data_IF_471502453409
#
_entry.id   IF_471502453409
#
_cell.length_a   1.000
_cell.length_b   1.000
_cell.length_c   1.000
_cell.angle_alpha   90.00
_cell.angle_beta   90.00
_cell.angle_gamma   90.00
#
_symmetry.space_group_name_H-M   'P 1'
#
loop_
_entity.id
_entity.type
_entity.pdbx_description
1 polymer ?
#
# COMPACT_ATOMS: atom_id res chain seq x y z
N UNK A 1 -6.53 -3.76 -24.44
CA UNK A 1 -5.44 -3.68 -24.44
C UNK A 1 -4.17 -3.94 -22.96
N UNK A 2 -4.40 -4.77 -22.28
CA UNK A 2 -3.50 -4.47 -20.94
C UNK A 2 -2.31 -5.29 -20.90
N UNK A 3 -1.35 -4.07 -21.07
CA UNK A 3 0.16 -4.45 -21.28
C UNK A 3 0.32 -4.45 -19.41
N UNK A 4 1.54 -5.41 -19.20
CA UNK A 4 1.10 -6.45 -17.79
C UNK A 4 1.71 -4.74 -16.69
N UNK A 5 0.68 -4.56 -16.41
CA UNK A 5 0.38 -3.28 -15.08
C UNK A 5 2.08 -3.71 -13.96
N UNK A 6 1.99 -4.78 -13.93
CA UNK A 6 3.00 -5.35 -12.87
C UNK A 6 4.42 -4.95 -13.15
N UNK A 7 4.75 -5.29 -14.15
CA UNK A 7 6.16 -4.93 -14.71
C UNK A 7 6.37 -3.45 -15.14
N UNK A 8 5.32 -2.70 -14.90
CA UNK A 8 5.46 -1.27 -14.96
C UNK A 8 4.33 -0.51 -14.46
N UNK A 9 4.68 -0.41 -12.38
CA UNK A 9 3.55 -0.11 -12.09
C UNK A 9 3.10 1.37 -11.93
N UNK A 10 4.08 2.06 -12.08
CA UNK A 10 4.58 3.76 -12.02
C UNK A 10 3.79 4.06 -13.12
N UNK A 11 4.64 3.79 -14.10
CA UNK A 11 4.09 3.96 -15.39
C UNK A 11 2.54 3.73 -16.04
N UNK A 12 1.79 2.42 -15.46
CA UNK A 12 0.81 2.25 -15.50
C UNK A 12 -0.33 3.01 -15.01
N UNK A 13 -0.12 3.30 -13.76
CA UNK A 13 -0.53 4.86 -13.12
C UNK A 13 -0.93 5.80 -13.14
N UNK A 14 0.33 6.38 -14.27
CA UNK A 14 0.16 7.34 -15.12
C UNK A 14 -0.82 7.53 -16.38
N UNK A 15 -0.80 6.43 -17.20
CA UNK A 15 -1.72 6.00 -17.77
C UNK A 15 -2.73 5.61 -17.49
N UNK A 16 -3.27 5.49 -16.14
CA UNK A 16 -4.95 5.16 -15.52
C UNK A 16 -4.80 3.85 -15.82
N UNK A 17 -3.67 3.41 -16.07
CA UNK A 17 -4.51 1.69 -16.72
C UNK A 17 -3.78 0.55 -15.01
N UNK A 18 -3.19 0.74 -14.51
CA UNK A 18 -2.90 0.32 -13.28
C UNK A 18 -4.51 -0.07 -12.34
N UNK A 19 -5.12 -1.13 -12.43
CA UNK A 19 -6.13 -1.81 -11.91
C UNK A 19 -6.34 -1.73 -10.31
N UNK A 20 -5.10 -1.33 -9.80
CA UNK A 20 -4.84 -0.92 -8.23
C UNK A 20 -4.71 0.10 -7.54
N UNK A 21 -4.62 0.75 -8.80
CA UNK A 21 -4.57 2.45 -8.10
C UNK A 21 -6.10 2.66 -7.31
N UNK A 22 -5.75 3.08 -6.23
CA UNK A 22 -7.16 3.54 -5.16
C UNK A 22 -7.50 5.39 -5.53
N UNK A 23 -6.53 5.83 -5.43
CA UNK A 23 -6.31 7.55 -5.92
C UNK A 23 -4.88 7.47 -6.13
N UNK A 24 -4.66 8.73 -7.26
CA UNK A 24 -3.91 9.70 -7.09
C UNK A 24 -3.73 10.71 -6.08
N UNK A 25 -2.14 10.87 -4.77
CA UNK A 25 -2.32 11.94 -4.07
C UNK A 25 -1.19 12.74 -4.42
N UNK A 26 -0.90 13.68 -4.10
CA UNK A 26 -0.07 14.85 -3.84
C UNK A 26 1.29 14.39 -4.74
N UNK A 27 2.15 13.43 -4.50
CA UNK A 27 3.19 13.27 -5.02
C UNK A 27 3.45 11.65 -5.14
N UNK A 28 2.29 11.33 -5.08
CA UNK A 28 2.46 9.78 -5.47
C UNK A 28 0.72 8.87 -5.63
N UNK A 29 1.09 7.70 -6.13
CA UNK A 29 -0.71 7.04 -5.81
C UNK A 29 -0.53 5.96 -4.52
N UNK A 30 -1.66 5.96 -4.40
CA UNK A 30 -1.64 5.15 -3.26
C UNK A 30 -2.55 3.74 -3.87
N UNK A 31 -1.87 2.87 -3.70
CA UNK A 31 -2.33 1.37 -4.58
C UNK A 31 -2.83 -0.13 -3.77
N UNK A 32 -3.60 -0.28 -3.73
CA UNK A 32 -3.96 -1.95 -3.15
C UNK A 32 -2.70 -2.87 -3.57
N UNK A 33 -2.53 -3.67 -2.34
CA UNK A 33 -0.96 -4.47 -2.76
C UNK A 33 -1.77 -5.52 -3.13
N UNK A 34 -0.64 -6.31 -4.08
CA UNK A 34 -0.68 -7.54 -4.81
C UNK A 34 -1.34 -8.84 -3.46
N UNK A 35 -0.98 -8.68 -2.46
CA UNK A 35 -1.31 -10.05 -1.53
C UNK A 35 -1.84 -9.27 -0.62
N UNK A 36 -2.76 -10.38 0.23
CA UNK A 36 -3.89 -9.45 1.15
C UNK A 36 -4.25 -10.50 2.52
N UNK A 37 -3.02 -11.45 2.46
CA UNK A 37 -2.72 -12.41 3.96
C UNK A 37 -3.21 -11.43 5.50
N UNK A 38 -2.39 -10.20 5.10
CA UNK A 38 -2.73 -9.10 5.88
C UNK A 38 -4.05 -8.18 5.25
N UNK A 39 -5.07 -8.39 5.09
CA UNK A 39 -5.85 -7.26 4.12
C UNK A 39 -5.84 -5.88 4.66
N UNK A 40 -6.15 -5.36 3.37
CA UNK A 40 -5.42 -3.78 3.53
C UNK A 40 -4.31 -2.99 3.58
N UNK A 41 -3.07 -4.02 2.88
CA UNK A 41 -2.11 -3.84 2.46
C UNK A 41 -2.43 -2.88 1.38
N UNK A 42 -1.47 -1.90 1.20
CA UNK A 42 -1.12 -0.91 0.18
C UNK A 42 0.37 -0.38 0.49
N UNK A 43 0.39 0.12 -0.80
CA UNK A 43 1.74 0.98 -0.92
C UNK A 43 1.62 1.97 -1.80
N UNK A 44 1.91 3.32 -1.38
CA UNK A 44 2.17 4.07 -1.70
C UNK A 44 3.83 4.36 -3.29
N UNK A 45 2.99 4.41 -4.11
CA UNK A 45 4.07 4.84 -5.25
C UNK A 45 4.25 5.98 -5.44
N UNK A 46 5.72 6.21 -5.74
CA UNK A 46 6.22 8.00 -5.98
C UNK A 46 5.50 7.86 -7.57
N UNK A 47 5.35 9.22 -8.03
CA UNK A 47 4.75 9.51 -9.45
C UNK A 47 5.94 9.18 -10.45
N UNK A 48 7.37 9.92 -10.20
CA UNK A 48 8.36 9.67 -10.87
C UNK A 48 9.07 7.85 -10.85
N UNK A 49 9.19 7.31 -12.18
CA UNK A 49 10.10 6.09 -11.57
C UNK A 49 11.49 6.52 -11.97
N UNK A 50 12.03 7.37 -12.08
CA UNK A 50 13.55 7.92 -11.73
C UNK A 50 13.88 7.71 -11.06
N UNK A 51 12.94 7.94 -9.45
CA UNK A 51 13.27 8.55 -7.90
C UNK A 51 13.29 6.88 -7.67
N UNK A 52 14.42 6.20 -6.99
CA UNK A 52 14.87 5.16 -6.48
C UNK A 52 14.18 5.16 -5.03
N UNK A 53 14.53 6.01 -4.41
CA UNK A 53 14.93 6.70 -2.88
C UNK A 53 14.14 7.86 -2.27
N UNK A 54 13.64 8.30 -0.96
CA UNK A 54 13.12 9.29 -0.24
C UNK A 54 14.34 10.61 -0.83
N UNK A 55 15.63 10.34 -0.56
CA UNK A 55 16.22 11.45 -0.44
C UNK A 55 17.01 12.07 -1.87
N UNK A 56 16.07 11.38 -3.09
CA UNK A 56 16.64 11.99 -4.84
C UNK A 56 15.00 12.80 -4.35
N UNK A 57 14.36 13.00 -4.09
CA UNK A 57 13.22 14.21 -4.00
C UNK A 57 13.70 15.26 -3.47
N UNK A 58 13.62 16.44 -3.87
CA UNK A 58 13.67 17.52 -3.87
C UNK A 58 12.87 18.13 -1.88
N UNK A 59 13.22 18.89 -1.46
CA UNK A 59 12.69 19.39 0.15
C UNK A 59 11.14 18.95 0.08
N UNK A 60 10.47 19.89 -1.33
CA UNK A 60 9.12 19.73 -0.86
C UNK A 60 8.71 18.96 -1.40
N UNK A 61 8.86 18.07 -2.31
CA UNK A 61 8.30 16.55 -3.16
C UNK A 61 8.28 15.66 -1.91
N UNK A 62 9.60 16.07 -1.10
CA UNK A 62 9.67 14.58 0.39
C UNK A 62 8.82 14.79 1.06
N UNK A 63 9.02 16.42 1.63
CA UNK A 63 7.86 16.19 2.69
C UNK A 63 6.21 15.79 2.07
N UNK A 64 5.62 16.33 0.37
CA UNK A 64 4.62 15.82 0.43
C UNK A 64 4.31 14.05 0.00
N UNK A 65 5.51 13.55 -0.23
CA UNK A 65 5.69 12.02 -0.41
C UNK A 65 5.30 11.24 1.16
N UNK A 66 5.77 11.70 2.19
CA UNK A 66 5.90 11.67 3.51
C UNK A 66 4.42 11.95 3.97
N UNK A 67 3.98 13.04 3.39
CA UNK A 67 2.18 13.59 3.91
C UNK A 67 1.22 12.64 2.98
N UNK A 68 1.49 12.10 2.06
CA UNK A 68 0.67 11.31 1.49
C UNK A 68 0.80 9.71 1.94
N UNK A 69 2.59 9.58 2.71
CA UNK A 69 2.46 8.02 2.97
C UNK A 69 1.47 8.00 4.47
N UNK A 70 1.85 9.28 5.02
CA UNK A 70 1.00 9.48 6.81
C UNK A 70 -0.71 9.62 6.30
N UNK A 71 -1.04 9.98 5.04
CA UNK A 71 -2.25 10.30 5.06
C UNK A 71 -2.89 8.65 4.52
N UNK A 72 -2.23 7.73 3.90
CA UNK A 72 -2.35 6.24 3.16
C UNK A 72 -2.40 5.80 4.35
N UNK A 73 -1.56 5.51 5.06
CA UNK A 73 -1.71 4.96 6.73
C UNK A 73 -2.69 5.38 7.57
N UNK A 74 -3.53 6.37 7.79
CA UNK A 74 -4.76 6.57 8.29
C UNK A 74 -5.77 6.29 7.40
N UNK A 75 -5.53 6.29 6.51
CA UNK A 75 -6.50 6.07 5.57
C UNK A 75 -7.06 4.37 5.88
N UNK A 76 -5.84 3.39 5.54
CA UNK A 76 -5.64 2.35 5.78
C UNK A 76 -6.05 2.19 7.59
N UNK A 77 -5.46 2.53 8.73
CA UNK A 77 -6.17 2.11 9.76
C UNK A 77 -7.47 2.61 10.11
N UNK A 78 -8.16 3.53 9.83
CA UNK A 78 -9.41 3.40 9.80
C UNK A 78 -10.43 2.54 8.77
N UNK A 79 -10.00 2.52 8.19
CA UNK A 79 -11.27 1.66 7.17
C UNK A 79 -10.61 0.63 7.78
N UNK A 80 -9.69 -0.61 8.08
CA UNK A 80 -9.07 -1.52 8.51
C UNK A 80 -10.19 -1.44 10.30
N UNK A 81 -9.91 -0.67 11.01
CA UNK A 81 -10.06 -0.73 12.36
C UNK A 81 -12.10 -0.71 12.30
N UNK A 82 -12.79 -0.14 11.85
CA UNK A 82 -13.93 -0.15 11.66
C UNK A 82 -14.33 -1.59 10.89
N UNK A 83 -13.40 -2.48 9.78
CA UNK A 83 -13.65 -3.73 8.91
C UNK A 83 -13.68 -4.66 9.78
N UNK A 84 -12.55 -4.77 10.91
CA UNK A 84 -12.01 -5.94 11.32
C UNK A 84 -11.73 -5.37 12.90
N UNK A 85 -13.03 -5.78 13.89
CA UNK A 85 -12.14 -5.52 15.49
C UNK A 85 -11.11 -5.95 16.23
N UNK A 86 -10.21 -7.16 15.18
CA UNK A 86 -9.21 -7.66 15.98
C UNK A 86 -7.72 -6.81 15.03
N UNK A 87 -7.93 -5.43 13.98
CA UNK A 87 -7.46 -4.72 14.10
C UNK A 87 -6.28 -3.93 15.01
N UNK A 88 -5.14 -4.24 14.94
CA UNK A 88 -4.29 -3.07 15.65
C UNK A 88 -3.76 -2.12 16.27
N UNK A 89 -2.92 -2.03 14.44
CA UNK A 89 -2.16 -0.86 14.21
C UNK A 89 -1.73 -0.76 12.84
N UNK A 90 -1.30 0.32 12.36
CA UNK A 90 -0.53 0.11 11.12
C UNK A 90 1.44 0.33 11.17
N UNK A 91 2.06 -0.90 10.20
CA UNK A 91 3.23 -0.22 9.91
C UNK A 91 3.84 0.22 8.91
N UNK A 92 4.69 1.48 9.11
CA UNK A 92 5.52 2.23 7.71
C UNK A 92 6.23 1.56 7.24
N UNK A 93 7.18 1.02 6.42
CA UNK A 93 8.10 0.89 5.62
C UNK A 93 8.53 1.44 4.52
N UNK A 94 9.93 1.70 4.14
CA UNK A 94 10.27 2.09 2.89
C UNK A 94 11.88 1.53 3.33
N UNK A 95 11.70 0.09 1.86
CA UNK A 95 12.92 -0.46 1.84
C UNK A 95 13.30 -0.51 0.46
N UNK A 96 12.45 -0.43 -0.54
CA UNK A 96 13.26 -0.03 -1.72
C UNK A 96 14.36 -1.48 -2.29
N UNK A 97 14.74 -2.68 -2.01
CA UNK A 97 16.03 -3.80 -1.87
C UNK A 97 15.64 -3.94 -3.45
N UNK A 98 14.59 -4.78 -3.38
CA UNK A 98 13.83 -5.35 -4.59
C UNK A 98 13.65 -4.66 -6.23
N UNK A 99 13.07 -3.96 -5.68
CA UNK A 99 12.12 -2.76 -6.82
C UNK A 99 12.76 -1.52 -6.32
N UNK A 100 13.47 -0.99 -7.50
CA UNK A 100 14.33 -0.01 -6.90
C UNK A 100 13.86 1.63 -7.60
N UNK A 101 12.45 1.48 -7.22
CA UNK A 101 12.21 2.84 -7.34
C UNK A 101 11.33 3.49 -5.86
N UNK A 102 11.33 4.18 -5.48
CA UNK A 102 10.96 4.78 -3.88
C UNK A 102 9.26 4.45 -3.95
N UNK A 103 9.12 3.55 -2.97
CA UNK A 103 7.20 3.19 -2.30
C UNK A 103 7.66 3.11 -1.01
N UNK A 104 6.22 3.43 -0.40
CA UNK A 104 6.27 3.23 1.14
C UNK A 104 5.34 2.16 1.37
N UNK A 105 5.58 1.19 1.91
CA UNK A 105 4.57 0.04 2.50
C UNK A 105 3.54 0.52 3.75
N UNK A 106 2.27 0.07 3.28
CA UNK A 106 1.14 0.35 5.05
C UNK A 106 0.49 -1.06 4.76
N UNK A 107 0.96 -1.57 5.96
CA UNK A 107 0.47 -3.05 6.60
C UNK A 107 -0.47 -2.78 8.03
N UNK A 108 -1.65 -3.14 7.76
CA UNK A 108 -2.32 -3.47 9.05
C UNK A 108 -2.18 -4.19 9.54
N UNK A 109 -1.89 -4.60 10.88
CA UNK A 109 -1.58 -5.81 11.58
C UNK A 109 -2.92 -5.84 12.62
N UNK A 110 -2.93 -7.32 13.03
CA UNK A 110 -4.29 -8.01 13.49
C UNK A 110 -3.72 -9.03 14.88
N UNK A 111 -4.62 -8.94 15.71
CA UNK A 111 -4.98 -9.47 16.97
C UNK A 111 -4.92 -11.12 16.57
N UNK A 112 -5.33 -11.56 15.82
CA UNK A 112 -5.33 -12.61 15.29
C UNK A 112 -4.18 -13.73 14.11
N UNK A 113 -3.61 -12.54 14.41
CA UNK A 113 -1.50 -12.88 13.52
C UNK A 113 -1.29 -14.32 14.25
N UNK A 114 -0.22 -15.14 13.69
CA UNK A 114 0.48 -15.87 14.56
C UNK A 114 1.27 -15.03 15.63
N UNK A 115 1.50 -15.80 16.84
CA UNK A 115 2.11 -14.93 17.88
C UNK A 115 3.50 -14.62 17.71
N UNK A 116 4.15 -15.49 17.12
CA UNK A 116 5.49 -15.50 16.92
C UNK A 116 5.68 -14.33 15.92
N UNK A 117 4.97 -14.12 15.36
CA UNK A 117 5.25 -13.20 14.35
C UNK A 117 4.58 -11.61 14.71
N UNK A 118 3.41 -11.51 15.40
CA UNK A 118 3.11 -10.50 16.23
C UNK A 118 4.21 -9.28 16.55
N UNK A 119 5.18 -9.46 16.98
CA UNK A 119 6.35 -8.30 17.06
C UNK A 119 7.32 -8.51 15.97
N UNK A 120 7.22 -9.06 14.92
CA UNK A 120 7.98 -9.37 13.88
C UNK A 120 7.77 -8.52 12.77
N UNK A 121 8.63 -8.05 11.65
CA UNK A 121 8.47 -7.31 10.57
C UNK A 121 7.80 -8.14 9.96
N UNK A 122 6.68 -7.68 8.38
CA UNK A 122 6.02 -8.42 7.70
C UNK A 122 6.44 -9.37 6.75
N UNK A 123 7.98 -9.26 6.57
CA UNK A 123 8.75 -9.62 5.26
C UNK A 123 9.20 -11.13 6.12
N UNK A 124 9.30 -11.35 7.62
CA UNK A 124 9.04 -13.03 7.84
C UNK A 124 8.08 -13.90 8.04
N UNK A 125 6.78 -13.12 7.24
CA UNK A 125 5.99 -14.35 7.07
C UNK A 125 6.17 -15.28 6.20
N UNK A 126 5.54 -16.81 6.55
CA UNK A 126 6.12 -17.52 5.43
C UNK A 126 5.88 -17.31 3.85
N UNK A 127 6.82 -17.46 3.00
CA UNK A 127 6.71 -17.94 1.52
C UNK A 127 5.22 -17.83 0.89
N UNK A 128 4.54 -18.74 1.38
CA UNK A 128 3.37 -19.27 0.97
C UNK A 128 2.30 -18.16 1.28
N UNK A 129 2.55 -17.25 2.35
CA UNK A 129 1.45 -16.33 2.06
C UNK A 129 1.36 -15.26 1.05
N UNK A 130 2.75 -14.90 0.29
CA UNK A 130 3.13 -14.04 -1.10
C UNK A 130 2.61 -14.88 -2.18
N UNK A 131 2.70 -15.91 -2.07
CA UNK A 131 2.74 -16.57 -3.68
C UNK A 131 1.32 -17.84 -3.70
N UNK A 132 0.66 -17.62 -2.92
CA UNK A 132 -0.88 -18.81 -3.03
C UNK A 132 -1.34 -18.03 -2.79
N UNK A 133 -2.40 -17.75 -4.05
CA UNK A 133 -3.61 -17.62 -4.67
C UNK A 133 -4.67 -16.95 -3.87
N UNK A 134 -5.20 -18.03 -2.34
CA UNK A 134 -5.93 -17.58 -1.82
C UNK A 134 -5.38 -16.36 -1.06
N UNK A 135 -4.35 -15.94 -0.92
CA UNK A 135 -4.01 -14.38 -0.56
C UNK A 135 -4.01 -13.56 -1.79
N UNK A 136 -4.04 -14.15 -2.79
CA UNK A 136 -3.86 -12.49 -4.58
C UNK A 136 -5.30 -12.08 -4.57
N UNK A 137 -5.03 -10.66 -4.51
CA UNK A 137 -5.63 -9.39 -4.93
C UNK A 137 -7.13 -9.71 -5.74
N UNK A 138 -8.11 -9.61 -5.21
CA UNK A 138 -9.38 -9.95 -6.26
C UNK A 138 -10.68 -9.59 -5.64
N UNK A 139 -11.09 -9.91 -5.97
CA UNK A 139 -12.70 -8.88 -5.83
C UNK A 139 -13.67 -9.27 -4.34
N UNK A 140 -13.16 -10.44 -3.91
CA UNK A 140 -13.27 -10.33 -2.67
C UNK A 140 -12.82 -9.35 -1.10
N UNK A 141 -11.77 -8.46 -1.40
CA UNK A 141 -11.39 -7.30 -1.25
C UNK A 141 -11.95 -6.18 -1.69
N UNK A 142 -13.03 -5.98 -2.32
CA UNK A 142 -13.57 -4.32 -2.95
C UNK A 142 -14.56 -3.76 -2.20
N UNK A 143 -15.11 -4.36 -0.83
CA UNK A 143 -15.19 -3.96 0.24
C UNK A 143 -14.19 -3.02 0.80
N UNK A 144 -13.08 -3.80 1.18
CA UNK A 144 -11.59 -2.69 1.40
C UNK A 144 -11.87 -1.96 1.02
N UNK A 145 -11.08 -1.98 -0.66
CA UNK A 145 -10.80 -1.29 -1.75
C UNK A 145 -11.85 0.19 -1.24
N UNK A 146 -12.72 0.16 -1.60
CA UNK A 146 -13.74 1.12 -1.40
C UNK A 146 -14.06 1.58 -0.08
N UNK A 147 -13.59 1.31 1.17
CA UNK A 147 -13.91 1.77 2.61
C UNK A 147 -12.37 2.63 2.64
N UNK A 148 -11.27 2.14 1.43
CA UNK A 148 -9.58 2.69 2.09
C UNK A 148 -10.09 4.00 1.17
N UNK A 149 -10.55 3.55 -0.24
CA UNK A 149 -10.63 5.22 -0.99
C UNK A 149 -11.86 5.99 -0.68
N UNK A 150 -12.66 5.91 -0.05
CA UNK A 150 -13.65 6.49 0.85
C UNK A 150 -12.38 7.51 2.31
N UNK A 151 -11.80 6.50 3.11
CA UNK A 151 -11.21 7.42 3.89
C UNK A 151 -10.35 7.94 3.16
N UNK A 152 -9.57 8.03 2.30
CA UNK A 152 -8.30 8.67 1.50
C UNK A 152 -9.18 10.04 1.41
N UNK A 153 -10.07 9.97 0.45
CA UNK A 153 -11.43 11.12 0.15
C UNK A 153 -11.60 11.38 0.92
N UNK A 154 -12.27 11.59 2.09
CA UNK A 154 -12.56 12.36 3.03
C UNK A 154 -11.10 13.18 3.93
N UNK A 155 -10.29 12.19 3.92
CA UNK A 155 -8.49 12.82 4.65
C UNK A 155 -7.95 14.40 3.51
N UNK A 156 -8.73 14.50 2.69
CA UNK A 156 -8.56 15.20 1.29
C UNK A 156 -9.00 16.12 1.67
N UNK A 157 -10.11 16.55 2.16
CA UNK A 157 -10.84 17.31 2.75
C UNK A 157 -10.55 18.70 3.96
#
# INVERSE_FOLDING_TARGET
MGGDWRGDRIGSALRGGNPTVLRRLTAGFAVIGDVQFLPGYCVLLVDDPSVGRLSELPGDGRTAFLADMDRLGEAVERACGRLDPAFRRVNLEILGNRDPFLHAHVWPRYAWEPEELLDKPVWLYPRERWSDDRYALGPRHDELREAIGRELDHLAS
#
